data_IF_763877339305
#
_entry.id   IF_763877339305
#
_cell.length_a   1.000
_cell.length_b   1.000
_cell.length_c   1.000
_cell.angle_alpha   90.00
_cell.angle_beta   90.00
_cell.angle_gamma   90.00
#
_symmetry.space_group_name_H-M   'P 1'
#
loop_
_entity.id
_entity.type
_entity.pdbx_description
1 polymer ?
#
# COMPACT_ATOMS: atom_id res chain seq x y z
N UNK A 1 1.39 9.68 -17.86
CA UNK A 1 1.14 8.14 -17.55
C UNK A 1 1.55 7.93 -18.95
N UNK A 2 2.74 6.98 -19.11
CA UNK A 2 4.02 7.22 -20.12
C UNK A 2 3.09 5.88 -21.52
N UNK A 3 2.09 5.33 -20.61
CA UNK A 3 2.02 4.29 -21.82
C UNK A 3 0.31 4.80 -22.45
N UNK A 4 0.02 6.23 -21.57
CA UNK A 4 -1.65 6.59 -22.58
C UNK A 4 -1.50 6.74 -24.08
N UNK A 5 -0.49 7.14 -24.46
CA UNK A 5 -0.16 7.18 -25.39
C UNK A 5 -0.33 6.26 -26.67
N UNK A 6 -0.48 4.77 -26.17
CA UNK A 6 -0.31 3.86 -26.69
C UNK A 6 -2.02 2.93 -26.26
N UNK A 7 -2.99 4.05 -25.67
CA UNK A 7 -4.29 3.43 -25.49
C UNK A 7 -4.29 2.66 -24.45
N UNK A 8 -2.76 1.88 -23.44
CA UNK A 8 -2.79 1.16 -21.97
C UNK A 8 -3.29 1.66 -21.47
N UNK A 9 -4.83 1.41 -20.80
CA UNK A 9 -4.47 2.02 -19.02
C UNK A 9 -3.86 1.23 -17.94
N UNK A 10 -3.51 1.80 -16.86
CA UNK A 10 -2.89 1.23 -15.86
C UNK A 10 -3.41 1.44 -14.28
N UNK A 11 -4.20 0.79 -14.01
CA UNK A 11 -4.17 0.74 -12.59
C UNK A 11 -3.68 0.25 -11.09
N UNK A 12 -3.52 0.67 -10.36
CA UNK A 12 -2.79 0.34 -8.83
C UNK A 12 -4.44 -0.32 -8.14
N UNK A 13 -3.89 -1.51 -7.67
CA UNK A 13 -5.02 -2.21 -6.69
C UNK A 13 -4.55 -1.82 -5.95
N UNK A 14 -5.26 -1.73 -4.74
CA UNK A 14 -4.90 -1.50 -3.31
C UNK A 14 -5.61 -1.81 -2.03
N UNK A 15 -5.59 -3.56 -1.92
CA UNK A 15 -6.45 -4.02 -1.30
C UNK A 15 -6.18 -4.26 0.63
N UNK A 16 -7.57 -4.01 1.40
CA UNK A 16 -7.21 -4.20 2.51
C UNK A 16 -7.19 -5.93 2.78
N UNK A 17 -7.76 -6.09 3.86
CA UNK A 17 -7.68 -7.57 4.06
C UNK A 17 -8.32 -8.36 3.33
N UNK A 18 -7.81 -9.56 2.26
CA UNK A 18 -9.08 -10.52 1.67
C UNK A 18 -8.93 -11.99 1.83
N UNK A 19 -9.61 -12.30 2.10
CA UNK A 19 -9.99 -13.72 2.41
C UNK A 19 -9.29 -15.05 1.56
N UNK A 20 -8.09 -14.86 2.02
CA UNK A 20 -7.27 -15.94 1.10
C UNK A 20 -6.60 -16.47 1.89
N UNK A 21 -5.89 -17.66 1.82
CA UNK A 21 -4.84 -18.94 2.02
C UNK A 21 -3.45 -18.05 2.19
N UNK A 22 -3.32 -16.72 2.31
CA UNK A 22 -1.73 -16.21 2.71
C UNK A 22 -1.15 -16.39 3.65
N UNK A 23 -1.55 -16.39 4.72
CA UNK A 23 -1.27 -16.76 6.06
C UNK A 23 -0.42 -18.44 6.22
N UNK A 24 -0.86 -18.90 5.03
CA UNK A 24 -0.51 -20.10 5.22
C UNK A 24 0.61 -20.53 4.60
N UNK A 25 1.20 -19.17 3.83
CA UNK A 25 2.42 -19.44 2.64
C UNK A 25 3.33 -20.29 3.12
N UNK A 26 3.50 -20.58 3.93
CA UNK A 26 4.92 -21.40 4.38
C UNK A 26 4.29 -23.32 3.55
N UNK A 27 3.52 -23.18 3.62
CA UNK A 27 3.04 -24.94 3.04
C UNK A 27 3.50 -25.09 1.52
N UNK A 28 3.67 -23.96 0.97
CA UNK A 28 4.61 -23.79 -0.41
C UNK A 28 5.47 -23.08 -0.76
N UNK A 29 6.24 -23.05 0.69
CA UNK A 29 7.73 -22.43 0.21
C UNK A 29 8.63 -23.94 -0.58
N UNK A 30 9.61 -23.43 -1.27
CA UNK A 30 10.86 -24.16 -1.65
C UNK A 30 11.84 -24.84 -0.15
N UNK A 31 11.86 -26.10 -0.69
CA UNK A 31 13.11 -26.53 0.92
C UNK A 31 14.00 -25.68 0.86
N UNK A 32 14.49 -24.97 -0.18
CA UNK A 32 15.85 -23.89 -0.21
C UNK A 32 15.66 -22.96 0.63
N UNK A 33 14.56 -22.16 0.74
CA UNK A 33 14.13 -21.12 1.19
C UNK A 33 13.47 -21.48 2.88
N UNK A 34 13.47 -22.37 3.15
CA UNK A 34 13.30 -22.69 4.82
C UNK A 34 13.94 -22.47 5.60
N UNK A 35 13.53 -21.46 6.55
CA UNK A 35 13.62 -20.80 7.29
C UNK A 35 13.61 -21.31 8.95
N UNK A 36 13.11 -22.57 8.82
CA UNK A 36 13.04 -23.17 9.99
C UNK A 36 14.20 -22.99 11.55
N UNK A 37 14.95 -22.83 10.86
CA UNK A 37 16.45 -22.51 10.94
C UNK A 37 16.94 -21.14 11.47
N UNK A 38 16.23 -20.13 10.79
CA UNK A 38 16.40 -19.42 11.41
C UNK A 38 15.61 -18.52 13.02
N UNK A 39 16.40 -18.40 13.92
CA UNK A 39 16.24 -17.84 14.88
C UNK A 39 16.20 -16.76 15.04
N UNK A 40 14.95 -16.06 14.40
CA UNK A 40 14.77 -14.70 15.06
C UNK A 40 15.03 -14.34 16.29
N UNK A 41 16.20 -13.28 16.09
CA UNK A 41 17.04 -13.07 16.94
C UNK A 41 16.02 -11.61 17.37
N UNK A 42 15.19 -11.37 18.07
CA UNK A 42 13.94 -10.84 18.79
C UNK A 42 14.51 -10.48 20.06
N UNK A 43 14.79 -8.97 19.90
CA UNK A 43 15.55 -8.21 21.10
C UNK A 43 14.28 -8.43 22.12
N UNK A 44 14.92 -8.32 23.36
CA UNK A 44 13.93 -8.23 24.81
C UNK A 44 12.89 -7.30 25.04
N UNK A 45 12.69 -6.19 23.83
CA UNK A 45 11.72 -5.20 23.69
C UNK A 45 10.59 -5.28 23.08
N UNK A 46 10.38 -6.94 22.93
CA UNK A 46 9.28 -7.26 21.92
C UNK A 46 8.21 -7.62 22.17
N UNK A 47 7.37 -6.44 21.44
CA UNK A 47 5.83 -6.82 20.76
C UNK A 47 5.85 -8.26 20.36
N UNK A 48 4.74 -9.30 21.71
CA UNK A 48 4.84 -10.35 21.09
C UNK A 48 4.17 -10.61 19.46
N UNK A 49 5.45 -11.53 18.66
CA UNK A 49 5.08 -11.95 17.49
C UNK A 49 4.41 -12.54 16.84
N UNK A 50 4.12 -13.49 18.08
CA UNK A 50 2.86 -14.30 18.32
C UNK A 50 1.69 -13.85 18.00
N UNK A 51 1.24 -12.85 18.97
CA UNK A 51 -0.10 -12.22 18.62
C UNK A 51 -0.06 -11.46 17.45
N UNK A 52 0.78 -10.65 17.19
CA UNK A 52 0.66 -9.79 15.76
C UNK A 52 0.36 -10.86 14.82
N UNK A 53 1.30 -11.71 14.46
CA UNK A 53 0.88 -12.90 13.33
C UNK A 53 -0.21 -13.45 13.17
N UNK A 54 -0.91 -13.90 14.90
CA UNK A 54 -2.37 -14.37 15.30
C UNK A 54 -3.60 -13.01 14.51
N UNK A 55 -2.95 -12.06 14.87
CA UNK A 55 -4.21 -10.86 14.54
C UNK A 55 -4.58 -10.77 13.01
N UNK A 56 -3.08 -10.84 12.38
CA UNK A 56 -2.87 -10.69 11.19
C UNK A 56 -3.48 -11.75 10.33
N UNK A 57 -3.52 -13.16 10.75
CA UNK A 57 -4.12 -14.34 10.49
C UNK A 57 -5.60 -14.23 10.47
N UNK A 58 -6.26 -13.60 11.40
CA UNK A 58 -7.49 -13.54 12.26
C UNK A 58 -8.23 -12.46 11.04
N UNK A 59 -7.37 -11.27 10.80
CA UNK A 59 -8.00 -10.18 9.88
C UNK A 59 -8.24 -10.70 8.37
N UNK A 60 -7.08 -11.42 8.11
CA UNK A 60 -7.42 -11.77 6.66
C UNK A 60 -8.36 -13.11 6.71
N UNK A 61 -8.94 -14.02 7.55
CA UNK A 61 -9.88 -14.99 7.79
C UNK A 61 -11.39 -14.29 7.55
N UNK A 62 -10.67 -12.89 8.20
CA UNK A 62 -12.44 -12.14 8.44
C UNK A 62 -12.41 -10.87 7.04
N UNK A 63 -11.41 -11.01 6.51
CA UNK A 63 -11.07 -10.33 5.07
C UNK A 63 -12.78 -10.42 4.27
N UNK A 64 -12.63 -9.63 3.10
CA UNK A 64 -13.56 -9.62 1.81
C UNK A 64 -13.18 -10.44 1.05
N UNK A 65 -14.51 -11.28 0.40
CA UNK A 65 -14.65 -12.86 -0.20
C UNK A 65 -13.66 -12.09 -1.54
N UNK A 66 -12.90 -13.08 -1.81
CA UNK A 66 -12.03 -12.85 -3.53
C UNK A 66 -13.15 -12.13 -4.40
N UNK A 67 -14.18 -12.58 -4.38
CA UNK A 67 -15.11 -12.53 -5.97
C UNK A 67 -15.85 -11.18 -5.72
N UNK A 68 -15.77 -10.61 -4.07
CA UNK A 68 -15.91 -9.56 -4.27
C UNK A 68 -15.17 -9.15 -4.61
N UNK A 69 -13.96 -9.01 -4.49
CA UNK A 69 -12.70 -8.21 -4.80
C UNK A 69 -12.35 -8.18 -6.67
N UNK A 70 -13.07 -9.00 -7.04
CA UNK A 70 -12.61 -9.30 -8.24
C UNK A 70 -13.99 -8.59 -9.08
N UNK A 71 -15.24 -8.29 -8.57
CA UNK A 71 -15.93 -7.76 -9.12
C UNK A 71 -15.22 -6.40 -8.95
N UNK A 72 -15.00 -6.04 -7.86
CA UNK A 72 -14.94 -4.11 -8.16
C UNK A 72 -13.68 -3.91 -8.79
N UNK A 73 -12.52 -4.83 -8.87
CA UNK A 73 -11.50 -4.47 -10.00
C UNK A 73 -12.11 -4.46 -11.48
N UNK A 74 -12.98 -5.10 -11.63
CA UNK A 74 -13.76 -5.17 -12.90
C UNK A 74 -14.77 -3.80 -13.18
N UNK A 75 -15.12 -3.36 -12.16
CA UNK A 75 -16.04 -2.20 -12.28
C UNK A 75 -15.06 -1.12 -12.25
N UNK A 76 -13.74 -0.94 -11.62
CA UNK A 76 -12.56 0.27 -11.59
C UNK A 76 -12.11 0.17 -13.00
N UNK A 77 -11.76 -0.77 -13.27
CA UNK A 77 -11.39 -1.15 -14.89
C UNK A 77 -11.94 -0.36 -16.46
N UNK A 78 -13.23 -0.34 -15.74
CA UNK A 78 -14.34 -0.04 -16.79
C UNK A 78 -14.61 1.37 -16.31
N UNK A 79 -14.27 2.04 -15.19
CA UNK A 79 -14.97 3.16 -15.27
C UNK A 79 -13.50 4.38 -15.56
N UNK A 80 -12.33 3.58 -15.76
CA UNK A 80 -10.63 3.76 -16.12
C UNK A 80 -10.44 4.64 -14.38
N UNK A 81 -10.77 4.07 -13.27
CA UNK A 81 -9.96 4.33 -12.25
C UNK A 81 -8.62 4.27 -12.22
N UNK A 82 -7.30 4.96 -11.55
CA UNK A 82 -6.18 4.66 -11.59
C UNK A 82 -5.74 4.21 -10.35
N UNK A 83 -6.64 3.97 -9.22
CA UNK A 83 -6.50 3.42 -8.23
C UNK A 83 -7.75 2.65 -7.61
N UNK A 84 -7.07 1.71 -7.30
CA UNK A 84 -8.76 0.66 -7.26
C UNK A 84 -8.50 0.04 -5.56
N UNK A 85 -9.51 1.15 -5.11
CA UNK A 85 -9.76 0.35 -3.46
C UNK A 85 -10.94 0.22 -2.83
N UNK A 86 -10.35 -1.15 -2.40
CA UNK A 86 -11.25 -2.55 -1.79
C UNK A 86 -12.21 -2.09 -0.61
N UNK A 87 -11.60 -1.05 0.58
CA UNK A 87 -12.12 -0.84 1.96
C UNK A 87 -12.24 0.75 1.67
N UNK A 88 -13.21 0.86 1.76
CA UNK A 88 -13.08 2.65 1.87
C UNK A 88 -12.98 3.20 3.19
N UNK A 89 -13.02 2.14 4.19
CA UNK A 89 -12.98 3.27 5.62
C UNK A 89 -11.98 3.64 5.95
N UNK A 90 -10.68 3.43 4.89
CA UNK A 90 -9.32 3.36 5.03
C UNK A 90 -9.00 5.15 4.90
N UNK A 91 -10.05 5.89 4.03
CA UNK A 91 -10.35 6.73 3.79
C UNK A 91 -9.43 7.96 4.52
N UNK A 92 -10.07 8.28 5.98
CA UNK A 92 -9.21 8.75 6.85
C UNK A 92 -7.99 8.96 6.64
N UNK A 93 -7.70 7.82 7.55
CA UNK A 93 -6.09 7.59 7.83
C UNK A 93 -4.95 7.84 6.54
N UNK A 94 -5.71 7.55 5.11
CA UNK A 94 -5.05 7.98 4.48
C UNK A 94 -4.71 9.77 3.83
N UNK A 95 -5.89 10.64 3.98
CA UNK A 95 -5.98 11.91 4.00
C UNK A 95 -5.30 12.39 5.12
N UNK A 96 -5.52 11.62 6.49
CA UNK A 96 -4.21 12.46 7.21
C UNK A 96 -2.88 12.11 7.15
N UNK A 97 -2.38 11.51 6.43
CA UNK A 97 -1.50 11.27 6.39
C UNK A 97 -0.31 12.14 4.97
N UNK A 98 -2.06 12.68 3.57
CA UNK A 98 -1.61 13.57 3.02
C UNK A 98 -1.48 14.83 3.34
N UNK A 99 -2.13 14.84 4.75
CA UNK A 99 -2.53 16.51 4.74
C UNK A 99 -0.99 16.33 5.87
N UNK A 100 -0.04 15.86 6.39
CA UNK A 100 0.99 15.53 7.31
C UNK A 100 2.04 15.96 5.84
N UNK A 101 2.01 14.83 4.82
CA UNK A 101 2.80 15.14 3.62
C UNK A 101 2.65 16.82 3.26
N UNK A 102 1.48 17.08 3.36
CA UNK A 102 1.48 18.57 2.73
C UNK A 102 1.79 19.59 3.43
N UNK A 103 1.19 19.45 4.61
CA UNK A 103 2.28 20.66 6.04
C UNK A 103 3.79 20.10 5.86
N UNK A 104 4.17 19.64 5.69
CA UNK A 104 5.80 19.25 5.19
C UNK A 104 6.54 20.01 4.14
N UNK A 105 5.57 19.92 2.55
CA UNK A 105 6.09 20.55 1.91
C UNK A 105 5.98 22.34 2.02
N UNK A 106 4.66 22.60 2.91
CA UNK A 106 4.51 24.22 3.20
C UNK A 106 5.37 24.66 4.25
N UNK A 107 6.42 23.51 5.05
CA UNK A 107 7.42 24.11 5.93
C UNK A 107 8.65 23.98 5.05
N UNK A 108 8.83 23.12 3.59
CA UNK A 108 9.95 23.56 3.20
C UNK A 108 9.69 24.58 2.24
N UNK A 109 8.71 25.26 1.57
CA UNK A 109 8.53 26.37 0.52
C UNK A 109 8.74 27.54 2.09
N UNK A 110 8.38 27.63 3.13
CA UNK A 110 8.88 28.67 3.97
C UNK A 110 10.13 28.93 4.86
N UNK A 111 11.20 27.61 4.13
CA UNK A 111 12.47 27.69 4.62
C UNK A 111 13.30 28.53 4.24
N UNK A 112 13.93 29.58 4.87
CA UNK A 112 14.96 30.29 3.87
C UNK A 112 16.23 29.93 3.31
N UNK A 113 16.15 28.52 3.92
CA UNK A 113 17.67 27.87 3.18
C UNK A 113 17.05 27.13 1.71
N UNK A 114 15.79 26.82 1.69
CA UNK A 114 15.79 26.07 -0.14
C UNK A 114 14.18 26.81 -0.67
N UNK A 115 13.65 27.31 0.16
CA UNK A 115 12.26 28.26 -0.16
C UNK A 115 12.60 29.30 -2.02
N UNK A 116 13.23 29.85 -1.61
CA UNK A 116 13.48 30.61 -3.06
C UNK A 116 14.25 29.75 -3.96
N UNK A 117 15.11 28.51 -3.72
CA UNK A 117 15.61 27.79 -4.76
C UNK A 117 14.07 26.70 -5.29
N UNK A 118 13.56 26.48 -4.60
CA UNK A 118 12.63 25.53 -5.22
C UNK A 118 11.51 26.00 -6.32
N UNK A 119 11.28 27.34 -5.96
CA UNK A 119 11.20 28.29 -7.26
C UNK A 119 11.44 28.31 -8.82
N UNK A 120 12.95 27.96 -8.62
CA UNK A 120 13.57 28.52 -10.45
C UNK A 120 13.17 26.90 -10.53
N UNK A 121 13.03 26.07 -9.62
CA UNK A 121 13.41 24.47 -10.63
C UNK A 121 11.56 24.00 -10.89
N UNK A 122 11.34 24.15 -12.74
CA UNK A 122 10.33 23.81 -13.32
C UNK A 122 9.62 22.56 -12.80
N UNK A 123 8.56 22.12 -12.47
CA UNK A 123 8.18 20.95 -11.75
C UNK A 123 7.89 20.07 -13.29
N UNK A 124 8.55 18.95 -13.67
CA UNK A 124 8.69 18.19 -14.62
C UNK A 124 7.15 17.79 -14.44
N UNK A 125 6.40 17.42 -15.90
CA UNK A 125 5.09 17.15 -16.24
C UNK A 125 4.74 15.55 -15.38
N UNK A 126 5.53 14.86 -14.94
CA UNK A 126 5.61 12.98 -14.45
C UNK A 126 4.23 13.03 -13.82
N UNK A 127 3.84 14.01 -13.05
CA UNK A 127 2.55 14.07 -12.29
C UNK A 127 1.74 14.19 -12.97
N UNK A 128 1.35 14.73 -14.17
CA UNK A 128 0.26 14.98 -14.66
C UNK A 128 -0.69 13.90 -15.51
#
# INVERSE_FOLDING_TARGET
>A
MELAPFGIHVAALCPGFVRTRIYLSDRVRPADYDDSHRELVVSDDDLDTDTMATGLSNEVKNGIDPDLLAARVIESLQAKDTYIFTHPSFRDGISERYAMIDRCFESAANSPLVGDVASSVSNPDIFK
#
